data_IF_871634558915
#
_entry.id   IF_871634558915
#
_cell.length_a   1.000
_cell.length_b   1.000
_cell.length_c   1.000
_cell.angle_alpha   90.00
_cell.angle_beta   90.00
_cell.angle_gamma   90.00
#
_symmetry.space_group_name_H-M   'P 1'
#
loop_
_entity.id
_entity.type
_entity.pdbx_description
1 polymer ?
#
# COMPACT_ATOMS: atom_id res chain seq x y z
N UNK A 1 -29.67 1.10 1.08
CA UNK A 1 -28.84 0.61 -0.08
C UNK A 1 -28.30 1.96 0.20
N UNK A 2 -26.69 1.69 -0.16
CA UNK A 2 -26.17 2.88 -0.04
C UNK A 2 -25.65 3.11 -1.36
N UNK A 3 -25.82 4.33 -1.95
CA UNK A 3 -25.81 4.99 -3.39
C UNK A 3 -24.24 4.98 -4.08
N UNK A 4 -24.48 5.84 -5.48
CA UNK A 4 -23.42 5.21 -6.33
C UNK A 4 -22.14 6.51 -5.51
N UNK A 5 -22.44 7.41 -5.24
CA UNK A 5 -21.85 7.97 -3.87
C UNK A 5 -20.40 7.22 -2.82
N UNK A 6 -20.91 6.33 -2.35
CA UNK A 6 -20.39 5.24 -1.71
C UNK A 6 -20.03 4.19 -2.33
N UNK A 7 -20.59 3.72 -3.65
CA UNK A 7 -19.13 2.81 -4.32
C UNK A 7 -18.16 3.61 -5.23
N UNK A 8 -18.30 5.11 -5.09
CA UNK A 8 -16.77 6.03 -5.43
C UNK A 8 -16.26 5.88 -4.55
N UNK A 9 -16.47 6.18 -3.45
CA UNK A 9 -15.72 6.21 -2.34
C UNK A 9 -15.15 5.23 -1.89
N UNK A 10 -15.61 3.66 -2.16
CA UNK A 10 -15.27 2.46 -1.80
C UNK A 10 -14.10 2.03 -2.72
N UNK A 11 -13.96 2.29 -4.12
CA UNK A 11 -13.42 1.67 -4.90
C UNK A 11 -12.46 2.47 -5.32
N UNK A 12 -12.29 4.01 -5.26
CA UNK A 12 -11.27 5.01 -5.53
C UNK A 12 -10.26 4.83 -4.85
N UNK A 13 -9.81 4.14 -3.10
CA UNK A 13 -8.91 4.33 -2.30
C UNK A 13 -8.40 2.88 -2.64
N UNK A 14 -8.08 2.61 -4.04
CA UNK A 14 -6.88 1.38 -4.07
C UNK A 14 -6.74 1.30 -5.63
N UNK A 15 -7.72 1.75 -6.40
CA UNK A 15 -7.46 1.67 -7.83
C UNK A 15 -6.59 2.84 -8.25
N UNK A 16 -5.74 2.42 -9.01
CA UNK A 16 -5.03 3.40 -9.86
C UNK A 16 -5.65 4.26 -10.80
N UNK A 17 -5.25 5.53 -10.74
CA UNK A 17 -5.98 6.07 -12.06
C UNK A 17 -4.88 7.03 -12.69
N UNK A 18 -4.88 7.41 -14.05
CA UNK A 18 -4.03 8.24 -14.87
C UNK A 18 -4.45 9.85 -14.64
N UNK A 19 -3.36 10.49 -14.23
CA UNK A 19 -4.19 11.97 -14.13
C UNK A 19 -3.15 12.68 -15.32
N UNK A 20 -3.96 14.02 -16.11
CA UNK A 20 -3.32 14.49 -17.15
C UNK A 20 -2.33 15.44 -16.70
N UNK A 21 -2.49 15.69 -15.08
CA UNK A 21 -2.19 16.97 -14.72
C UNK A 21 -1.64 16.87 -13.20
N UNK A 22 -0.70 17.36 -12.21
CA UNK A 22 -0.71 17.42 -10.94
C UNK A 22 -2.09 18.23 -10.70
N UNK A 23 -2.86 17.66 -9.95
CA UNK A 23 -3.57 18.31 -9.39
C UNK A 23 -2.92 19.46 -7.77
N UNK A 24 -3.65 20.69 -7.57
CA UNK A 24 -3.18 21.99 -6.85
C UNK A 24 -3.02 21.79 -5.23
N UNK A 25 -2.37 22.24 -4.98
CA UNK A 25 -2.05 21.85 -3.05
C UNK A 25 -1.71 19.86 -2.88
N UNK A 26 -0.50 19.90 -3.88
CA UNK A 26 0.03 18.50 -3.68
C UNK A 26 1.15 18.80 -3.51
N UNK A 27 1.53 18.23 -2.04
CA UNK A 27 3.46 18.33 -1.42
C UNK A 27 3.89 17.46 -2.02
N UNK A 28 5.04 17.53 -3.00
CA UNK A 28 6.16 16.35 -3.38
C UNK A 28 6.36 16.06 -1.66
N UNK A 29 6.37 14.97 -1.64
CA UNK A 29 7.17 13.91 -0.62
C UNK A 29 8.79 13.42 -1.15
N UNK A 30 9.76 13.29 -0.16
CA UNK A 30 11.03 12.58 -0.46
C UNK A 30 11.22 11.59 -0.88
N UNK A 31 10.14 10.66 -0.53
CA UNK A 31 10.54 9.13 -0.91
C UNK A 31 9.95 8.60 -2.00
N UNK A 32 10.53 9.07 -3.46
CA UNK A 32 10.21 8.24 -4.28
C UNK A 32 10.42 6.57 -4.38
N UNK A 33 9.59 5.82 -4.25
CA UNK A 33 9.28 4.55 -4.55
C UNK A 33 10.20 3.86 -4.58
N UNK A 34 11.41 2.82 -4.26
CA UNK A 34 12.46 2.31 -4.95
C UNK A 34 12.54 1.35 -6.40
N UNK A 35 10.98 1.08 -6.47
CA UNK A 35 10.32 0.11 -7.48
C UNK A 35 10.05 1.33 -8.65
N UNK A 36 10.56 2.61 -9.04
CA UNK A 36 10.91 3.06 -10.36
C UNK A 36 9.53 3.97 -9.97
N UNK A 37 9.35 5.01 -8.76
CA UNK A 37 8.95 6.04 -9.40
C UNK A 37 10.18 7.26 -8.98
N UNK A 38 9.80 8.24 -10.08
CA UNK A 38 11.00 9.29 -10.59
C UNK A 38 10.66 10.50 -9.25
N UNK A 39 8.95 10.82 -9.31
CA UNK A 39 8.46 11.86 -8.79
C UNK A 39 7.29 11.07 -7.36
N UNK A 40 7.39 11.47 -6.46
CA UNK A 40 5.36 11.49 -5.70
C UNK A 40 5.33 12.57 -4.87
N UNK A 41 3.76 12.66 -4.80
CA UNK A 41 3.12 13.57 -4.44
C UNK A 41 1.70 13.02 -3.57
N UNK A 42 1.61 13.75 -2.36
CA UNK A 42 0.55 13.92 -1.24
C UNK A 42 -0.14 14.77 -1.46
N UNK A 43 -1.40 14.93 -2.03
CA UNK A 43 -2.71 15.92 -1.54
C UNK A 43 -4.08 15.40 -0.78
N UNK A 44 -4.77 16.39 -0.78
CA UNK A 44 -6.43 16.21 0.49
C UNK A 44 -6.62 14.97 0.31
N UNK A 45 -7.65 14.31 1.24
CA UNK A 45 -8.00 13.20 1.52
C UNK A 45 -7.15 12.03 1.15
N UNK A 46 -6.21 11.99 1.45
CA UNK A 46 -5.02 10.44 0.91
C UNK A 46 -4.96 10.69 -0.36
N UNK A 47 -5.07 11.74 -1.36
CA UNK A 47 -4.37 11.57 -2.27
C UNK A 47 -3.10 11.02 -2.82
N UNK A 48 -2.53 10.15 -3.57
CA UNK A 48 -1.63 10.03 -3.66
C UNK A 48 -0.94 9.50 -4.77
N UNK A 49 -0.19 10.84 -5.85
CA UNK A 49 -0.19 10.71 -6.80
C UNK A 49 1.86 10.01 -6.79
N UNK A 50 1.88 9.58 -7.83
CA UNK A 50 3.31 9.12 -8.48
C UNK A 50 3.54 9.16 -10.10
N UNK A 51 4.86 9.87 -10.27
CA UNK A 51 5.48 9.75 -11.53
C UNK A 51 5.90 8.58 -11.82
N UNK A 52 5.48 7.88 -13.07
CA UNK A 52 6.26 6.81 -13.99
C UNK A 52 6.64 7.30 -15.44
N UNK A 53 7.93 7.84 -15.50
CA UNK A 53 8.38 8.21 -17.20
C UNK A 53 7.45 8.89 -17.76
N UNK A 54 6.79 9.76 -16.59
CA UNK A 54 6.67 11.34 -17.83
C UNK A 54 4.91 11.01 -17.14
N UNK A 55 4.36 9.63 -17.12
CA UNK A 55 3.01 9.13 -16.90
C UNK A 55 2.33 9.39 -15.33
N UNK A 56 1.74 10.13 -14.74
CA UNK A 56 0.94 10.48 -13.00
C UNK A 56 0.23 9.65 -12.76
N UNK A 57 0.26 8.66 -11.88
CA UNK A 57 -0.95 7.84 -11.69
C UNK A 57 -1.04 8.38 -10.10
N UNK A 58 -2.66 8.03 -9.97
CA UNK A 58 -2.78 8.57 -8.74
C UNK A 58 -3.68 7.55 -8.00
N UNK A 59 -3.65 7.59 -6.70
CA UNK A 59 -4.75 6.50 -5.94
C UNK A 59 -5.06 7.42 -4.39
N UNK A 60 -6.11 6.82 -4.06
CA UNK A 60 -6.05 7.53 -2.61
C UNK A 60 -5.98 6.08 -1.36
N UNK A 61 -4.98 6.70 -0.58
CA UNK A 61 -4.63 5.93 0.31
C UNK A 61 -5.93 5.93 1.68
N UNK A 62 -6.63 5.36 2.40
CA UNK A 62 -7.57 5.17 3.38
C UNK A 62 -7.48 6.43 4.92
N UNK A 63 -5.70 5.65 4.94
CA UNK A 63 -5.24 6.20 5.95
C UNK A 63 -3.89 6.92 6.02
N UNK A 64 -3.73 8.13 5.49
CA UNK A 64 -2.46 9.29 5.16
C UNK A 64 -1.04 8.23 6.89
N UNK A 65 -0.24 8.04 6.07
CA UNK A 65 0.80 7.12 7.19
C UNK A 65 1.70 8.47 7.93
N UNK A 66 1.21 9.53 7.29
CA UNK A 66 1.41 10.78 8.52
C UNK A 66 0.58 11.00 9.63
N UNK A 67 -0.39 10.83 9.43
CA UNK A 67 -1.62 10.35 10.33
C UNK A 67 -1.16 8.69 11.24
N UNK A 68 -1.33 8.09 10.34
CA UNK A 68 -0.96 6.44 11.14
C UNK A 68 -0.58 5.78 10.38
N UNK A 69 0.65 5.93 11.34
CA UNK A 69 1.47 4.91 9.73
C UNK A 69 1.31 2.93 9.94
N UNK A 70 0.69 3.01 11.47
CA UNK A 70 0.50 1.43 11.24
C UNK A 70 -0.82 1.18 10.72
N UNK A 71 -1.84 2.30 10.93
CA UNK A 71 -3.17 1.89 9.91
C UNK A 71 -2.62 2.14 8.71
N UNK A 72 -1.90 2.97 7.84
CA UNK A 72 -1.55 2.73 6.55
C UNK A 72 -0.90 1.27 6.26
N UNK A 73 -0.32 0.71 6.70
CA UNK A 73 0.40 -0.46 6.63
C UNK A 73 -0.60 -1.75 6.71
N UNK A 74 -1.52 -1.91 7.28
CA UNK A 74 -2.60 -2.98 7.69
C UNK A 74 -3.47 -2.63 6.40
N UNK A 75 -4.20 -1.26 5.97
CA UNK A 75 -5.36 -0.81 5.34
C UNK A 75 -4.58 -0.51 3.63
N UNK A 76 -3.65 0.04 3.49
CA UNK A 76 -3.30 0.63 2.37
C UNK A 76 -1.85 0.20 2.10
N UNK A 77 -1.25 -0.59 2.81
CA UNK A 77 0.41 -1.17 2.43
C UNK A 77 0.02 -1.83 0.71
N UNK A 78 1.52 -1.15 -0.51
CA UNK A 78 1.27 -1.81 -1.44
C UNK A 78 1.67 -3.37 -1.24
N UNK A 79 1.18 -4.36 -2.08
CA UNK A 79 1.16 -5.37 -2.50
C UNK A 79 2.83 -5.85 -2.28
N UNK A 80 3.65 -5.25 -2.84
CA UNK A 80 5.09 -5.28 -3.61
C UNK A 80 6.00 -5.25 -1.80
N UNK A 81 5.54 -4.40 -0.88
CA UNK A 81 6.33 -4.00 -0.03
C UNK A 81 5.31 -5.08 1.21
N UNK A 82 4.31 -5.57 0.89
CA UNK A 82 4.01 -6.74 1.83
C UNK A 82 4.82 -7.76 1.77
N UNK A 83 5.11 -8.48 0.43
CA UNK A 83 6.15 -9.38 0.05
C UNK A 83 7.06 -9.35 0.08
N UNK A 84 7.98 -8.04 -0.42
CA UNK A 84 9.28 -7.68 0.27
C UNK A 84 9.57 -8.22 1.87
N UNK A 85 8.76 -7.08 2.38
CA UNK A 85 9.17 -8.00 3.68
C UNK A 85 8.80 -9.01 4.60
N UNK A 86 7.81 -9.65 3.80
CA UNK A 86 7.53 -11.32 4.48
C UNK A 86 8.33 -12.25 3.59
N UNK A 87 9.36 -12.06 2.51
CA UNK A 87 10.17 -12.69 2.10
C UNK A 87 11.71 -12.39 2.57
N UNK A 88 11.77 -10.88 2.97
CA UNK A 88 13.20 -10.63 3.78
C UNK A 88 13.06 -11.31 5.02
N UNK A 89 11.88 -10.98 5.97
CA UNK A 89 12.04 -12.00 7.19
C UNK A 89 12.09 -13.50 7.00
N UNK A 90 11.68 -14.35 6.16
CA UNK A 90 12.20 -15.75 5.98
C UNK A 90 13.58 -16.11 5.74
N UNK A 91 13.92 -15.30 4.61
CA UNK A 91 15.67 -15.02 4.19
C UNK A 91 16.35 -14.88 5.53
N UNK A 92 16.12 -13.49 6.32
CA UNK A 92 16.83 -13.79 7.62
C UNK A 92 16.79 -14.93 8.79
N UNK A 93 14.88 -15.68 8.79
CA UNK A 93 15.31 -16.85 9.59
C UNK A 93 16.20 -17.62 9.28
N UNK A 94 16.14 -17.76 8.04
CA UNK A 94 16.75 -18.87 7.15
C UNK A 94 18.28 -19.03 7.51
N UNK A 95 18.95 -17.69 7.16
CA UNK A 95 20.04 -17.16 7.28
C UNK A 95 20.66 -17.74 8.96
N UNK A 96 19.64 -17.06 10.29
CA UNK A 96 20.14 -17.02 11.18
C UNK A 96 19.90 -17.95 12.35
N UNK A 97 18.63 -19.04 11.63
CA UNK A 97 18.36 -20.29 12.34
C UNK A 97 18.14 -21.53 11.82
N UNK A 98 18.32 -21.48 9.82
CA UNK A 98 17.75 -22.77 9.19
C UNK A 98 16.76 -22.92 8.64
N UNK A 99 16.38 -24.13 8.25
CA UNK A 99 15.32 -24.19 7.39
C UNK A 99 13.86 -24.40 8.24
N UNK A 100 14.20 -24.78 9.34
CA UNK A 100 12.95 -25.24 10.35
C UNK A 100 12.18 -23.53 10.99
N UNK A 101 13.04 -22.89 11.40
CA UNK A 101 12.85 -21.49 11.92
C UNK A 101 12.12 -20.94 10.99
N UNK A 102 12.85 -20.57 9.89
CA UNK A 102 12.61 -20.34 8.37
C UNK A 102 10.88 -20.14 8.35
N UNK A 103 10.57 -21.92 7.99
CA UNK A 103 9.08 -22.39 7.60
C UNK A 103 8.31 -22.14 8.90
N UNK A 104 8.85 -21.90 9.85
CA UNK A 104 7.55 -21.49 10.97
C UNK A 104 7.38 -19.65 11.05
N UNK A 105 8.05 -18.92 10.86
CA UNK A 105 8.23 -17.62 10.81
C UNK A 105 7.66 -17.13 9.15
N UNK A 106 7.90 -17.64 8.39
CA UNK A 106 7.17 -17.95 6.74
C UNK A 106 5.76 -18.12 6.62
N UNK A 107 5.19 -19.02 7.67
CA UNK A 107 4.07 -19.46 7.85
C UNK A 107 3.09 -18.52 8.42
N UNK A 108 3.79 -18.08 9.58
CA UNK A 108 3.03 -17.10 10.62
C UNK A 108 2.78 -15.80 9.85
N UNK A 109 4.16 -15.32 8.79
CA UNK A 109 3.53 -14.19 8.27
C UNK A 109 3.05 -14.06 7.16
N UNK A 110 3.31 -15.11 6.15
CA UNK A 110 1.44 -15.66 5.22
C UNK A 110 0.09 -15.92 5.43
N UNK A 111 0.55 -16.03 6.76
CA UNK A 111 -1.17 -16.52 7.05
C UNK A 111 -1.79 -15.19 7.76
N UNK A 112 -0.66 -14.31 8.05
CA UNK A 112 -1.32 -13.01 9.08
C UNK A 112 -1.53 -11.98 7.34
N UNK A 113 -0.80 -12.13 6.23
CA UNK A 113 -1.06 -11.49 5.10
C UNK A 113 -2.56 -11.91 4.49
N UNK A 114 -2.24 -13.51 4.24
CA UNK A 114 -3.93 -13.29 4.27
C UNK A 114 -4.91 -13.09 4.83
N UNK A 115 -4.66 -13.00 6.22
CA UNK A 115 -5.52 -12.47 7.54
C UNK A 115 -6.20 -10.65 6.97
N UNK A 116 -4.86 -10.00 7.10
CA UNK A 116 -5.16 -9.10 6.62
C UNK A 116 -5.83 -8.76 5.17
N UNK A 117 -5.77 -9.41 4.12
CA UNK A 117 -5.90 -9.23 3.28
C UNK A 117 -7.76 -9.60 3.06
N UNK A 118 -8.07 -10.55 3.34
CA UNK A 118 -9.52 -11.19 3.82
C UNK A 118 -10.51 -9.54 5.14
N UNK A 119 -9.63 -9.64 6.29
CA UNK A 119 -9.86 -8.38 6.80
C UNK A 119 -10.44 -7.11 6.17
N UNK A 120 -9.07 -6.81 5.28
CA UNK A 120 -9.26 -5.59 4.49
C UNK A 120 -10.20 -5.71 3.00
N UNK A 121 -10.68 -6.77 2.79
CA UNK A 121 -11.82 -7.02 1.75
C UNK A 121 -13.57 -7.02 2.88
N UNK A 122 -13.45 -7.74 3.88
CA UNK A 122 -14.18 -7.03 4.82
C UNK A 122 -15.03 -6.00 5.13
N UNK A 123 -13.70 -5.18 5.28
CA UNK A 123 -13.99 -3.62 4.81
C UNK A 123 -14.67 -3.15 4.03
N UNK A 124 -14.46 -3.89 3.29
CA UNK A 124 -15.10 -3.63 1.76
C UNK A 124 -16.19 -4.06 1.04
N UNK A 125 -16.81 -4.71 2.23
CA UNK A 125 -18.56 -5.06 2.22
C UNK A 125 -19.34 -4.83 2.86
#
# INVERSE_FOLDING_TARGET
MLGPLYYFLRHAFVKEFELDHLPGGCEQTRLGWSFGSTRQWRGLDGLHVREHDGQLVGHYDRVDPRDSLIGHLILDMPKELAIGLTTGAVLVAFFTGGAAPALVWGGIAGAGAVLTTVVARRARS
#
